data_IF_665308296984
#
_entry.id   IF_665308296984
#
_cell.length_a   1.000
_cell.length_b   1.000
_cell.length_c   1.000
_cell.angle_alpha   90.00
_cell.angle_beta   90.00
_cell.angle_gamma   90.00
#
_symmetry.space_group_name_H-M   'P 1'
#
loop_
_entity.id
_entity.type
_entity.pdbx_description
1 polymer ?
#
# COMPACT_ATOMS: atom_id res chain seq x y z
N UNK A 1 -32.92 5.23 9.17
CA UNK A 1 -32.94 7.04 9.15
C UNK A 1 -31.65 6.86 10.38
N UNK A 2 -32.16 6.38 11.79
CA UNK A 2 -30.33 6.68 12.58
C UNK A 2 -29.60 6.14 12.41
N UNK A 3 -29.53 4.38 12.25
CA UNK A 3 -28.68 3.49 11.80
C UNK A 3 -27.28 4.18 10.67
N UNK A 4 -28.43 4.25 9.90
CA UNK A 4 -27.98 5.13 8.20
C UNK A 4 -26.64 6.09 8.52
N UNK A 5 -27.64 7.15 9.44
CA UNK A 5 -27.01 8.65 9.71
C UNK A 5 -25.80 8.24 10.79
N UNK A 6 -25.64 7.29 11.76
CA UNK A 6 -24.75 6.77 12.44
C UNK A 6 -23.75 6.07 11.92
N UNK A 7 -24.04 5.37 10.39
CA UNK A 7 -22.95 4.61 9.77
C UNK A 7 -22.36 6.30 8.91
N UNK A 8 -23.14 7.34 8.07
CA UNK A 8 -22.66 7.90 7.03
C UNK A 8 -21.67 9.01 8.06
N UNK A 9 -21.87 9.48 9.45
CA UNK A 9 -20.90 10.37 10.30
C UNK A 9 -19.43 9.48 10.86
N UNK A 10 -19.91 7.97 10.56
CA UNK A 10 -18.81 7.37 11.28
C UNK A 10 -17.62 7.25 9.91
N UNK A 11 -17.80 7.16 9.00
CA UNK A 11 -17.15 6.91 7.42
C UNK A 11 -16.40 7.90 7.24
N UNK A 12 -16.24 9.69 7.89
CA UNK A 12 -15.17 10.95 7.71
C UNK A 12 -14.28 10.06 8.62
N UNK A 13 -14.41 9.66 9.86
CA UNK A 13 -13.81 8.88 11.12
C UNK A 13 -12.61 8.01 10.50
N UNK A 14 -13.21 7.02 9.64
CA UNK A 14 -12.29 5.88 9.26
C UNK A 14 -11.51 6.52 7.35
N UNK A 15 -11.51 8.03 7.26
CA UNK A 15 -11.13 8.26 6.11
C UNK A 15 -9.39 8.13 6.36
N UNK A 16 -8.61 7.77 5.07
CA UNK A 16 -7.31 7.17 5.40
C UNK A 16 -6.56 9.02 5.24
N UNK A 17 -6.88 9.92 4.35
CA UNK A 17 -6.58 10.79 4.08
C UNK A 17 -6.20 11.84 5.30
N UNK A 18 -7.65 11.98 5.76
CA UNK A 18 -7.54 12.33 7.01
C UNK A 18 -7.01 11.89 8.69
N UNK A 19 -7.10 10.63 8.44
CA UNK A 19 -6.46 10.13 9.37
C UNK A 19 -5.18 10.24 9.53
N UNK A 20 -4.68 10.37 8.41
CA UNK A 20 -2.83 10.56 8.19
C UNK A 20 -2.84 11.95 8.17
N UNK A 21 -3.59 13.14 8.44
CA UNK A 21 -3.22 14.48 7.86
C UNK A 21 -3.38 14.89 9.66
N UNK A 22 -4.26 14.38 10.46
CA UNK A 22 -3.88 14.23 11.67
C UNK A 22 -2.86 13.65 12.47
N UNK A 23 -3.04 12.36 12.20
CA UNK A 23 -1.74 12.24 13.16
C UNK A 23 -0.20 12.66 12.62
N UNK A 24 0.31 13.28 11.20
CA UNK A 24 0.93 14.33 10.74
C UNK A 24 1.27 15.48 11.91
N UNK A 25 -0.12 16.10 11.75
CA UNK A 25 0.05 17.61 12.10
C UNK A 25 0.00 17.55 13.92
N UNK A 26 0.09 15.97 15.08
CA UNK A 26 0.44 15.60 15.93
C UNK A 26 1.85 15.74 16.43
N UNK A 27 2.68 15.40 15.20
CA UNK A 27 3.98 15.37 15.05
C UNK A 27 4.75 16.71 14.51
N UNK A 28 6.01 16.80 15.42
CA UNK A 28 7.01 18.24 15.45
C UNK A 28 8.10 17.43 14.01
N UNK A 29 7.52 18.09 12.70
CA UNK A 29 8.17 18.28 11.83
C UNK A 29 8.72 19.63 11.41
N UNK A 30 9.91 19.86 11.47
CA UNK A 30 10.78 20.96 11.13
C UNK A 30 11.15 21.21 9.17
N UNK A 31 9.96 20.70 8.72
CA UNK A 31 10.07 21.11 6.62
C UNK A 31 10.87 19.97 6.97
N UNK A 32 11.08 18.88 7.30
CA UNK A 32 11.91 17.74 6.43
C UNK A 32 11.49 17.30 5.12
N UNK A 33 12.09 16.63 4.18
CA UNK A 33 12.41 16.17 3.35
C UNK A 33 12.06 14.51 3.21
N UNK A 34 10.70 14.25 2.70
CA UNK A 34 10.82 12.59 3.45
C UNK A 34 10.30 12.24 1.57
N UNK A 35 10.35 10.67 1.67
CA UNK A 35 9.89 9.47 0.39
C UNK A 35 9.38 8.88 0.75
N UNK A 36 8.31 8.53 0.22
CA UNK A 36 6.68 7.84 -0.10
C UNK A 36 6.64 6.79 0.08
N UNK A 37 7.13 5.40 0.82
CA UNK A 37 6.51 3.90 -0.01
C UNK A 37 4.70 3.88 0.47
N UNK A 38 3.84 3.25 -0.23
CA UNK A 38 2.92 2.44 0.47
C UNK A 38 1.90 1.36 -0.44
N UNK A 39 1.53 0.45 0.19
CA UNK A 39 1.14 -0.25 -0.43
C UNK A 39 -0.68 -0.87 0.31
N UNK A 40 -1.60 -1.52 -0.36
CA UNK A 40 -2.56 -2.05 -0.22
C UNK A 40 -4.15 -0.95 -0.32
N UNK A 41 -5.24 -1.32 0.34
CA UNK A 41 -6.39 -0.67 -0.13
C UNK A 41 -6.14 0.61 -0.18
N UNK A 42 -5.55 1.15 1.32
CA UNK A 42 -6.21 2.42 1.45
C UNK A 42 -4.76 3.07 1.38
N UNK A 43 -3.97 2.72 0.74
CA UNK A 43 -2.13 3.12 0.28
C UNK A 43 -2.29 4.69 -0.46
N UNK A 44 -3.54 4.32 -1.43
CA UNK A 44 -3.67 5.87 -2.45
C UNK A 44 -4.01 6.75 -1.73
N UNK A 45 -4.77 6.92 -0.77
CA UNK A 45 -5.61 7.88 0.46
C UNK A 45 -4.68 8.47 1.29
N UNK A 46 -3.98 7.53 1.98
CA UNK A 46 -3.04 7.41 3.15
C UNK A 46 -2.07 8.49 2.35
N UNK A 47 -1.31 8.02 0.65
CA UNK A 47 -0.12 8.71 0.73
C UNK A 47 -0.62 10.43 -0.11
N UNK A 48 -2.13 10.76 -0.39
CA UNK A 48 -2.92 11.81 -0.58
C UNK A 48 -2.51 12.41 1.04
N UNK A 49 -2.90 12.62 1.76
CA UNK A 49 -2.64 13.14 3.03
C UNK A 49 -1.11 13.44 3.68
N UNK A 50 -0.10 12.24 2.69
CA UNK A 50 1.28 12.60 3.00
C UNK A 50 1.41 13.99 1.82
N UNK A 51 0.95 13.68 0.99
CA UNK A 51 1.21 14.85 -0.10
C UNK A 51 0.95 15.69 0.10
N UNK A 52 -0.46 16.23 1.05
CA UNK A 52 -1.10 17.18 1.17
C UNK A 52 -0.33 18.57 2.24
N UNK A 53 0.37 17.14 3.67
CA UNK A 53 1.21 17.38 4.46
C UNK A 53 2.33 18.20 4.13
N UNK A 54 3.55 17.09 3.20
CA UNK A 54 4.85 17.54 2.61
C UNK A 54 4.77 18.40 1.82
N UNK A 55 3.79 18.65 1.00
CA UNK A 55 3.43 19.12 -0.69
C UNK A 55 4.81 19.06 -0.84
N UNK A 56 5.60 20.32 -1.82
CA UNK A 56 7.13 20.07 -2.48
C UNK A 56 8.37 19.31 -1.77
N UNK A 57 8.04 18.84 -0.24
CA UNK A 57 8.98 18.25 0.15
C UNK A 57 9.31 16.53 0.18
N UNK A 58 8.22 16.43 -0.74
CA UNK A 58 8.04 15.18 -1.19
C UNK A 58 9.43 14.69 -2.36
N UNK A 59 10.50 13.73 -2.07
CA UNK A 59 11.53 13.60 -2.71
C UNK A 59 11.09 12.97 -3.87
N UNK A 60 10.44 11.83 -3.24
CA UNK A 60 10.12 10.82 -4.42
C UNK A 60 8.84 9.92 -3.34
N UNK A 61 7.62 9.02 -4.51
CA UNK A 61 7.25 8.17 -3.80
C UNK A 61 7.03 7.05 -5.02
N UNK A 62 6.56 5.85 -4.55
CA UNK A 62 5.93 4.69 -4.99
C UNK A 62 4.52 4.00 -3.99
N UNK A 63 3.84 4.05 -4.70
CA UNK A 63 2.42 3.74 -4.11
C UNK A 63 2.04 2.28 -5.16
N UNK A 64 1.54 1.37 -4.57
CA UNK A 64 1.14 -0.12 -4.94
C UNK A 64 0.18 0.08 -4.63
N UNK A 65 -1.12 -0.37 -5.26
CA UNK A 65 -2.53 -0.05 -4.87
C UNK A 65 -3.26 -1.58 -5.79
N UNK A 66 -4.61 -1.98 -5.32
CA UNK A 66 -5.33 -2.95 -6.29
C UNK A 66 -5.53 -2.28 -7.38
N UNK A 67 -6.36 -3.01 -8.68
CA UNK A 67 -6.63 -2.94 -10.02
C UNK A 67 -8.09 -2.22 -9.21
N UNK A 68 -8.12 -1.18 -9.89
CA UNK A 68 -9.49 -0.55 -10.03
C UNK A 68 -9.86 0.12 -9.01
N UNK A 69 -8.55 0.74 -8.29
CA UNK A 69 -8.71 1.56 -6.95
C UNK A 69 -8.65 3.02 -7.48
N UNK A 70 -8.14 3.30 -8.64
CA UNK A 70 -8.74 4.64 -9.23
C UNK A 70 -10.15 4.71 -9.95
N UNK A 71 -10.54 4.02 -10.67
CA UNK A 71 -12.09 4.13 -10.91
C UNK A 71 -13.41 3.57 -10.05
N UNK A 72 -12.86 2.78 -9.31
CA UNK A 72 -13.48 3.10 -7.60
C UNK A 72 -13.83 4.42 -6.96
N UNK A 73 -12.57 5.03 -6.82
CA UNK A 73 -12.23 6.04 -6.32
C UNK A 73 -13.69 7.67 -7.22
N UNK A 74 -13.49 7.14 -8.65
CA UNK A 74 -14.10 7.99 -9.52
C UNK A 74 -15.95 7.96 -9.05
N UNK A 75 -16.21 6.50 -9.23
CA UNK A 75 -17.32 5.87 -9.10
C UNK A 75 -17.79 6.89 -8.30
N UNK A 76 -17.05 6.72 -7.10
CA UNK A 76 -17.74 7.24 -5.57
C UNK A 76 -17.75 8.69 -5.29
N UNK A 77 -17.64 9.61 -6.13
CA UNK A 77 -17.14 10.70 -6.06
C UNK A 77 -15.98 10.88 -4.97
N UNK A 78 -14.87 9.93 -5.23
CA UNK A 78 -13.55 10.29 -3.85
C UNK A 78 -12.24 10.46 -4.62
N UNK A 79 -12.56 11.43 -5.72
CA UNK A 79 -10.91 11.58 -6.15
C UNK A 79 -10.04 12.31 -5.91
N UNK A 80 -10.07 12.96 -4.74
CA UNK A 80 -9.95 13.29 -3.77
C UNK A 80 -9.00 12.67 -2.64
N UNK A 81 -8.84 11.51 -2.53
CA UNK A 81 -8.25 10.32 -2.35
C UNK A 81 -7.47 9.98 -3.16
N UNK A 82 -7.10 10.03 -4.51
CA UNK A 82 -6.04 9.67 -5.23
C UNK A 82 -4.73 10.95 -5.57
N UNK A 83 -3.44 10.55 -4.99
CA UNK A 83 -2.23 10.74 -4.48
C UNK A 83 -2.07 12.01 -5.67
N UNK A 84 -1.69 12.73 -6.23
CA UNK A 84 -1.29 13.60 -7.10
C UNK A 84 -0.36 14.71 -6.72
N UNK A 85 0.79 13.91 -7.47
CA UNK A 85 2.25 14.52 -7.31
C UNK A 85 3.42 14.15 -8.11
N UNK A 86 3.82 15.20 -8.75
CA UNK A 86 5.09 15.00 -9.66
C UNK A 86 5.62 13.55 -9.79
N UNK A 87 6.38 13.48 -8.49
CA UNK A 87 7.50 12.99 -7.73
C UNK A 87 6.74 10.90 -7.16
N UNK A 88 5.68 11.25 -7.70
CA UNK A 88 4.68 10.28 -6.90
C UNK A 88 4.38 9.14 -7.89
N UNK A 89 4.84 8.13 -8.26
CA UNK A 89 4.27 6.83 -8.87
C UNK A 89 3.05 6.37 -8.32
N UNK A 90 1.74 5.59 -9.27
CA UNK A 90 1.32 4.93 -7.95
C UNK A 90 0.40 3.48 -9.65
N UNK A 91 0.85 2.57 -8.99
CA UNK A 91 0.44 1.43 -9.42
C UNK A 91 -0.68 0.84 -9.32
N UNK A 92 -1.70 0.30 -10.02
CA UNK A 92 -2.52 -0.75 -9.65
C UNK A 92 -2.28 -1.86 -10.12
N UNK A 93 -1.95 -2.95 -9.22
CA UNK A 93 -1.62 -4.29 -9.04
C UNK A 93 -2.98 -5.22 -8.44
N UNK A 94 -2.39 -6.38 -8.72
CA UNK A 94 -3.28 -7.36 -7.73
C UNK A 94 -4.31 -7.96 -7.97
N UNK A 95 -4.46 -7.84 -9.43
CA UNK A 95 -5.62 -7.89 -9.98
C UNK A 95 -7.03 -9.56 -8.89
N UNK A 96 -7.59 -8.95 -8.87
CA UNK A 96 -8.86 -10.32 -8.18
C UNK A 96 -8.12 -10.21 -6.38
N UNK A 97 -7.84 -9.85 -6.05
CA UNK A 97 -6.63 -9.23 -4.34
C UNK A 97 -5.63 -10.95 -4.75
N UNK A 98 -5.22 -11.09 -5.57
CA UNK A 98 -4.22 -12.20 -5.49
C UNK A 98 -3.23 -11.34 -6.53
N UNK A 99 -1.63 -11.69 -5.89
CA UNK A 99 -0.44 -11.44 -6.24
C UNK A 99 -0.44 -11.75 -7.80
N UNK A 100 0.23 -10.54 -8.69
CA UNK A 100 0.45 -10.56 -9.88
C UNK A 100 1.46 -10.37 -10.45
N UNK A 101 2.35 -10.45 -11.61
CA UNK A 101 3.60 -9.68 -12.07
C UNK A 101 3.52 -8.69 -11.96
N UNK A 102 3.03 -7.71 -11.89
CA UNK A 102 2.53 -6.04 -12.05
C UNK A 102 2.94 -5.68 -10.30
N UNK A 103 2.43 -6.52 -9.72
CA UNK A 103 2.49 -6.90 -8.11
C UNK A 103 3.72 -7.10 -7.46
N UNK A 104 4.72 -7.61 -8.30
CA UNK A 104 5.98 -8.24 -8.34
C UNK A 104 6.97 -7.14 -8.98
N UNK A 105 6.70 -6.22 -10.08
CA UNK A 105 7.64 -6.19 -10.82
C UNK A 105 7.39 -4.18 -9.68
N UNK A 106 6.27 -3.94 -8.92
CA UNK A 106 6.15 -2.96 -8.26
C UNK A 106 7.02 -3.05 -7.08
N UNK A 107 6.88 -4.36 -6.61
CA UNK A 107 7.69 -4.26 -5.45
C UNK A 107 9.31 -4.72 -5.19
N UNK A 108 9.74 -5.08 -6.56
CA UNK A 108 10.84 -4.77 -6.97
C UNK A 108 11.24 -3.36 -7.07
N UNK A 109 10.36 -2.91 -7.77
CA UNK A 109 10.92 -1.09 -7.66
C UNK A 109 11.00 -0.35 -6.61
N UNK A 110 10.22 -0.93 -5.25
CA UNK A 110 9.99 -0.59 -4.62
C UNK A 110 11.75 -1.07 -3.92
N UNK A 111 11.55 -2.07 -4.09
CA UNK A 111 13.32 -2.98 -3.04
C UNK A 111 14.14 -1.88 -3.38
N UNK A 112 14.34 -1.63 -4.45
CA UNK A 112 15.50 -1.27 -5.32
C UNK A 112 15.02 0.59 -5.02
N UNK A 113 14.91 0.89 -5.21
CA UNK A 113 14.36 2.24 -4.65
C UNK A 113 14.95 2.55 -3.14
N UNK A 114 14.09 1.65 -2.45
CA UNK A 114 14.75 1.67 -0.82
C UNK A 114 16.55 1.44 -0.48
N UNK A 115 16.65 0.50 -1.73
CA UNK A 115 18.43 -0.15 -1.31
C UNK A 115 19.15 1.37 -1.61
N UNK A 116 18.39 2.66 -2.46
CA UNK A 116 19.54 3.78 -3.04
C UNK A 116 19.07 4.57 -1.75
N UNK A 117 18.38 4.90 -0.49
CA UNK A 117 18.22 5.50 0.39
C UNK A 117 19.52 5.02 1.26
N UNK A 118 19.82 6.68 1.88
CA UNK A 118 20.95 6.58 2.77
C UNK A 118 20.14 7.52 4.28
N UNK A 119 21.63 6.72 5.05
CA UNK A 119 21.10 7.10 6.44
C UNK A 119 20.37 8.22 7.22
N UNK A 120 20.57 9.42 6.50
CA UNK A 120 20.11 10.33 6.71
C UNK A 120 18.40 11.01 6.17
N UNK A 121 18.15 10.10 4.98
CA UNK A 121 16.38 9.99 4.47
C UNK A 121 15.47 9.62 5.07
N UNK A 122 14.76 10.11 5.26
CA UNK A 122 13.49 10.13 5.33
C UNK A 122 12.33 9.13 5.20
N UNK A 123 12.03 7.91 5.04
CA UNK A 123 10.85 7.40 4.45
C UNK A 123 9.85 7.08 5.54
N UNK A 124 8.59 7.13 4.54
CA UNK A 124 7.54 7.23 5.57
C UNK A 124 6.98 6.13 4.61
N UNK A 125 6.15 4.55 5.60
CA UNK A 125 5.31 3.76 4.53
C UNK A 125 4.38 3.65 5.38
N UNK A 126 3.63 3.66 4.25
CA UNK A 126 2.16 3.62 3.79
C UNK A 126 1.61 2.26 3.52
N UNK A 127 1.01 1.73 4.88
CA UNK A 127 0.63 -0.15 4.95
C UNK A 127 -0.96 -0.01 5.25
N UNK A 128 -1.65 -0.97 4.33
CA UNK A 128 -3.01 -1.18 4.66
C UNK A 128 -3.39 -2.44 4.02
N UNK A 129 -4.80 -2.85 4.42
CA UNK A 129 -4.93 -4.12 4.14
C UNK A 129 -4.96 -4.63 2.86
N UNK A 130 -4.58 -6.27 2.08
CA UNK A 130 -4.47 -6.02 0.97
C UNK A 130 -2.83 -5.97 1.01
N UNK A 131 -1.92 -5.68 1.40
CA UNK A 131 -0.33 -5.61 1.23
C UNK A 131 0.44 -7.28 1.08
N UNK A 132 -0.64 -8.67 1.38
CA UNK A 132 0.26 -9.74 0.84
C UNK A 132 0.44 -9.58 -0.79
N UNK A 133 -0.87 -9.21 -1.61
CA UNK A 133 -1.20 -8.51 -2.51
C UNK A 133 -0.50 -8.04 -3.68
N UNK A 134 -0.40 -6.64 -3.03
CA UNK A 134 0.25 -5.77 -3.47
C UNK A 134 1.66 -5.10 -3.77
N UNK A 135 2.12 -6.05 -2.15
CA UNK A 135 3.90 -6.14 -2.36
C UNK A 135 4.24 -7.78 -2.22
N UNK A 136 3.96 -7.88 -3.29
CA UNK A 136 4.24 -9.77 -3.16
C UNK A 136 6.25 -9.39 -4.29
N UNK A 137 7.00 -10.33 -3.21
CA UNK A 137 8.24 -10.27 -3.81
C UNK A 137 8.51 -11.60 -3.45
N UNK A 138 8.15 -12.69 -4.31
CA UNK A 138 8.64 -14.10 -4.43
C UNK A 138 10.52 -14.05 -4.61
N UNK A 139 10.80 -15.48 -3.46
CA UNK A 139 12.40 -15.34 -3.68
C UNK A 139 12.87 -16.16 -4.83
N UNK A 140 13.92 -15.74 -4.89
CA UNK A 140 14.70 -16.03 -6.42
C UNK A 140 14.23 -17.27 -6.67
N UNK A 141 14.73 -18.47 -5.99
CA UNK A 141 14.64 -19.87 -6.38
C UNK A 141 12.72 -20.79 -6.52
N UNK A 142 11.69 -19.42 -6.34
CA UNK A 142 10.36 -19.93 -7.13
C UNK A 142 9.67 -19.26 -7.71
N UNK A 143 9.05 -19.41 -8.48
CA UNK A 143 8.05 -18.58 -9.26
C UNK A 143 6.77 -18.08 -8.68
N UNK A 144 6.37 -17.05 -8.82
CA UNK A 144 5.19 -16.34 -8.46
C UNK A 144 3.78 -17.39 -8.33
N UNK A 145 3.87 -18.29 -9.70
CA UNK A 145 2.79 -18.72 -10.05
C UNK A 145 2.97 -20.32 -9.00
N UNK A 146 4.10 -20.80 -8.91
CA UNK A 146 4.26 -21.80 -8.00
C UNK A 146 3.87 -21.53 -6.70
N UNK A 147 4.58 -20.20 -6.06
CA UNK A 147 4.17 -19.85 -4.71
C UNK A 147 2.84 -19.49 -4.51
N UNK A 148 1.53 -19.09 -5.32
CA UNK A 148 0.30 -19.73 -5.48
C UNK A 148 -0.53 -20.33 -5.15
N UNK A 149 0.64 -21.58 -6.05
CA UNK A 149 0.02 -22.58 -6.08
C UNK A 149 0.00 -23.81 -4.65
N UNK A 150 1.06 -23.33 -3.78
CA UNK A 150 1.21 -24.01 -2.76
C UNK A 150 0.48 -22.94 -1.67
N UNK A 151 0.20 -22.25 -1.68
CA UNK A 151 -0.86 -21.16 -1.00
C UNK A 151 -1.66 -21.54 -1.25
N UNK A 152 -2.76 -21.76 -2.30
CA UNK A 152 -3.90 -21.92 -2.44
C UNK A 152 -4.02 -23.45 -2.33
N UNK A 153 -3.10 -24.51 -2.16
CA UNK A 153 -3.12 -25.83 -2.14
C UNK A 153 -3.63 -25.86 -0.12
N UNK A 154 -2.36 -25.06 0.55
CA UNK A 154 -2.36 -25.34 2.34
C UNK A 154 -3.58 -24.51 2.25
N UNK A 155 -4.01 -23.56 1.61
CA UNK A 155 -5.72 -23.03 2.14
C UNK A 155 -6.85 -24.01 1.73
N UNK A 156 -6.83 -24.95 1.00
CA UNK A 156 -7.78 -25.95 0.57
C UNK A 156 -7.75 -26.72 1.29
N UNK A 157 -6.73 -27.36 2.10
CA UNK A 157 -6.79 -28.37 3.19
C UNK A 157 -6.69 -27.38 4.62
N UNK A 158 -7.42 -26.03 4.85
CA UNK A 158 -7.76 -25.60 5.61
C UNK A 158 -6.69 -24.82 6.89
N UNK A 159 -5.20 -24.77 6.51
CA UNK A 159 -4.68 -24.19 6.63
C UNK A 159 -5.36 -22.41 7.44
N UNK A 160 -4.68 -22.28 8.71
CA UNK A 160 -4.45 -21.09 9.60
C UNK A 160 -4.15 -19.89 8.81
N UNK A 161 -4.72 -18.72 9.08
CA UNK A 161 -3.90 -17.37 8.39
C UNK A 161 -2.83 -17.38 8.82
N UNK A 162 -2.31 -17.90 10.02
CA UNK A 162 -0.79 -18.07 10.62
C UNK A 162 -0.12 -18.37 10.20
N UNK A 163 -0.54 -20.45 9.44
CA UNK A 163 0.35 -20.58 8.64
C UNK A 163 0.49 -20.35 7.13
N UNK A 164 -0.10 -20.15 6.75
CA UNK A 164 -0.64 -19.46 5.43
C UNK A 164 0.85 -17.85 5.57
N UNK A 165 0.32 -17.42 6.39
CA UNK A 165 1.75 -16.04 6.33
C UNK A 165 2.86 -16.91 6.74
N UNK A 166 3.08 -17.34 7.83
CA UNK A 166 4.80 -18.13 7.85
C UNK A 166 5.01 -18.60 6.62
N UNK A 167 4.15 -19.35 5.43
CA UNK A 167 4.48 -19.94 4.54
C UNK A 167 4.93 -19.13 3.47
N UNK A 168 4.20 -18.04 3.21
CA UNK A 168 4.05 -16.54 2.65
C UNK A 168 5.80 -15.99 2.52
N UNK A 169 6.00 -15.57 3.95
CA UNK A 169 7.17 -15.26 4.67
C UNK A 169 8.55 -16.16 3.92
N UNK A 170 8.42 -17.26 4.36
CA UNK A 170 9.34 -18.25 4.01
C UNK A 170 9.65 -18.07 2.27
N UNK A 171 8.35 -18.25 1.66
CA UNK A 171 8.04 -17.98 -0.15
C UNK A 171 8.62 -16.67 -0.45
N UNK A 172 8.87 -15.35 0.31
CA UNK A 172 9.42 -14.34 0.18
C UNK A 172 10.72 -14.12 0.12
N UNK A 173 11.05 -13.14 -0.88
CA UNK A 173 12.96 -12.64 -1.05
C UNK A 173 12.86 -11.64 0.21
N UNK A 174 14.17 -11.94 0.78
CA UNK A 174 14.25 -10.99 2.07
C UNK A 174 15.36 -9.91 1.54
N UNK A 175 16.08 -9.93 0.73
CA UNK A 175 17.44 -9.25 0.32
C UNK A 175 17.41 -8.24 -0.67
#
# INVERSE_FOLDING_TARGET
MLLEDIFLEALPSIDPKRLVLENLRTKSFSNEKVHIIGFGKAAAGMAAGIIEFFGENIIEGIISVPVGTRKSMEQNNRTGLWPVHKRVKVFEVAKDNLPDQAAVDASNLILDFVKTLKSDDKLIVSCSGGGSACLACPADWISLQDKLKVIKELQSKGATIQELNSIRSLLSNKD
#
